data_IF_360045806896
#
_entry.id   IF_360045806896
#
_cell.length_a   1.000
_cell.length_b   1.000
_cell.length_c   1.000
_cell.angle_alpha   90.00
_cell.angle_beta   90.00
_cell.angle_gamma   90.00
#
_symmetry.space_group_name_H-M   'P 1'
#
loop_
_entity.id
_entity.type
_entity.pdbx_description
1 polymer ?
#
# COMPACT_ATOMS: atom_id res chain seq x y z
N UNK A 1 23.28 60.31 -26.86
CA UNK A 1 22.24 60.35 -25.59
C UNK A 1 21.65 58.94 -26.03
N UNK A 2 21.73 58.50 -27.48
CA UNK A 2 21.14 57.34 -27.72
C UNK A 2 21.46 56.01 -27.15
N UNK A 3 23.10 55.55 -26.97
CA UNK A 3 23.84 54.80 -26.85
C UNK A 3 23.41 54.14 -24.90
N UNK A 4 23.56 54.93 -24.50
CA UNK A 4 23.22 55.22 -22.77
C UNK A 4 21.89 54.75 -22.25
N UNK A 5 20.54 55.18 -23.41
CA UNK A 5 19.36 54.99 -23.01
C UNK A 5 19.08 53.26 -23.63
N UNK A 6 19.69 52.60 -24.76
CA UNK A 6 19.73 51.12 -25.08
C UNK A 6 20.65 50.70 -23.86
N UNK A 7 21.47 50.73 -23.05
CA UNK A 7 22.55 50.20 -22.41
C UNK A 7 21.13 50.47 -20.96
N UNK A 8 20.68 51.26 -20.60
CA UNK A 8 19.94 51.27 -19.58
C UNK A 8 18.55 50.49 -19.58
N UNK A 9 18.07 50.16 -20.94
CA UNK A 9 16.85 49.42 -21.83
C UNK A 9 17.43 47.82 -21.21
N UNK A 10 19.05 47.27 -21.99
CA UNK A 10 18.85 46.47 -21.98
C UNK A 10 19.25 45.73 -20.41
N UNK A 11 19.89 46.60 -19.35
CA UNK A 11 19.87 46.18 -18.21
C UNK A 11 18.87 46.06 -16.84
N UNK A 12 17.72 46.99 -17.70
CA UNK A 12 16.12 46.81 -17.31
C UNK A 12 15.27 44.69 -17.42
N UNK A 13 15.96 44.14 -18.81
CA UNK A 13 15.75 42.93 -19.16
C UNK A 13 16.43 42.05 -18.41
N UNK A 14 17.39 42.03 -17.85
CA UNK A 14 18.40 40.94 -16.78
C UNK A 14 17.60 41.53 -15.44
N UNK A 15 16.69 41.78 -15.20
CA UNK A 15 16.20 41.83 -13.87
C UNK A 15 14.82 40.88 -13.55
N UNK A 16 14.87 40.33 -14.53
CA UNK A 16 13.40 39.50 -14.51
C UNK A 16 13.31 38.19 -14.57
N UNK A 17 14.48 37.74 -13.97
CA UNK A 17 14.80 36.76 -13.28
C UNK A 17 14.48 36.40 -11.86
N UNK A 18 13.15 36.31 -11.38
CA UNK A 18 12.93 36.23 -9.76
C UNK A 18 12.70 34.71 -10.13
N UNK A 19 13.47 33.56 -10.25
CA UNK A 19 13.23 32.59 -9.95
C UNK A 19 12.23 32.49 -8.58
N UNK A 20 11.36 32.07 -8.81
CA UNK A 20 10.50 30.85 -7.70
C UNK A 20 11.89 30.54 -6.62
N UNK A 21 12.02 31.31 -5.31
CA UNK A 21 12.92 30.23 -4.47
C UNK A 21 12.39 29.14 -4.20
N UNK A 22 12.38 28.32 -4.51
CA UNK A 22 12.46 26.56 -4.58
C UNK A 22 11.84 26.02 -2.92
N UNK A 23 11.53 27.16 -2.13
CA UNK A 23 11.43 27.37 -0.47
C UNK A 23 9.74 26.91 -0.63
N UNK A 24 9.32 25.95 -0.18
CA UNK A 24 7.71 26.03 -0.03
C UNK A 24 7.34 26.04 1.37
N UNK A 25 6.55 26.58 2.27
CA UNK A 25 6.06 27.04 3.10
C UNK A 25 4.55 26.42 3.36
N UNK A 26 4.21 26.03 4.31
CA UNK A 26 3.21 25.56 5.19
C UNK A 26 2.83 25.91 6.55
N UNK A 27 1.56 26.80 7.22
CA UNK A 27 1.51 27.90 8.16
C UNK A 27 0.30 27.02 8.40
N UNK A 28 -0.40 26.85 9.49
CA UNK A 28 -1.77 26.36 10.18
C UNK A 28 -1.50 26.43 11.85
N UNK A 29 -3.09 26.00 12.20
CA UNK A 29 -3.17 25.72 13.51
C UNK A 29 -4.19 24.88 13.58
N UNK A 30 -4.07 23.94 14.50
CA UNK A 30 -4.54 23.00 15.41
C UNK A 30 -5.31 23.15 16.53
N UNK A 31 -7.00 23.08 16.50
CA UNK A 31 -7.52 23.26 17.86
C UNK A 31 -6.91 22.05 18.64
N UNK A 32 -7.21 21.75 19.83
CA UNK A 32 -6.85 20.64 20.31
C UNK A 32 -5.76 19.82 21.01
N UNK A 33 -4.90 20.94 20.16
CA UNK A 33 -3.28 20.27 20.36
C UNK A 33 -2.34 21.83 20.33
N UNK A 34 -2.53 22.00 21.66
CA UNK A 34 -1.70 23.39 22.00
C UNK A 34 -0.38 22.99 21.88
N UNK A 35 0.34 22.40 22.41
CA UNK A 35 1.67 21.97 22.00
C UNK A 35 2.15 20.59 22.12
N UNK A 36 3.05 20.16 21.44
CA UNK A 36 3.52 18.96 20.94
C UNK A 36 4.37 18.56 19.21
N UNK A 37 4.33 17.75 18.75
CA UNK A 37 5.12 17.54 17.75
C UNK A 37 4.51 16.56 16.74
N UNK A 38 4.92 16.77 15.24
CA UNK A 38 3.85 16.17 14.51
C UNK A 38 4.98 16.07 13.51
N UNK A 39 5.28 14.84 13.58
CA UNK A 39 6.10 14.05 12.33
C UNK A 39 6.06 14.88 10.83
N UNK A 40 6.64 14.87 9.43
CA UNK A 40 6.47 14.96 7.99
C UNK A 40 7.38 14.17 7.72
N UNK A 41 7.03 13.18 6.42
CA UNK A 41 7.91 12.74 5.49
C UNK A 41 7.09 12.73 3.84
N UNK A 42 8.02 12.35 3.02
CA UNK A 42 7.62 12.58 1.99
C UNK A 42 7.61 10.83 1.13
N UNK A 43 6.70 10.47 0.62
CA UNK A 43 6.37 9.54 -0.02
C UNK A 43 7.09 8.97 -1.33
N UNK A 44 7.63 10.48 -2.00
CA UNK A 44 7.92 10.60 -3.31
C UNK A 44 9.47 11.17 -3.49
N UNK A 45 9.99 11.54 -2.39
CA UNK A 45 11.01 12.22 -2.07
C UNK A 45 11.59 13.43 -2.17
N UNK A 46 10.08 14.39 -1.67
CA UNK A 46 10.09 15.51 -1.41
C UNK A 46 10.92 16.34 -0.40
N UNK A 47 10.74 15.72 0.59
CA UNK A 47 11.95 15.73 1.73
C UNK A 47 12.97 14.25 1.98
N UNK A 48 14.21 14.51 2.78
CA UNK A 48 14.66 13.09 3.17
C UNK A 48 14.59 12.92 4.37
N UNK A 49 14.19 11.43 4.48
CA UNK A 49 13.83 11.42 5.88
C UNK A 49 12.76 11.79 6.57
N UNK A 50 12.69 11.96 7.70
CA UNK A 50 11.49 12.18 8.51
C UNK A 50 12.03 13.21 9.63
N UNK A 51 10.92 14.56 9.20
CA UNK A 51 11.59 15.84 9.72
C UNK A 51 10.37 16.26 10.95
N UNK A 52 10.00 16.86 11.64
CA UNK A 52 9.59 17.35 12.83
C UNK A 52 9.09 18.62 12.49
N UNK A 53 7.71 18.84 13.05
CA UNK A 53 7.38 19.89 12.95
C UNK A 53 6.86 20.43 14.44
N UNK A 54 7.55 21.24 15.05
CA UNK A 54 6.81 21.39 16.63
C UNK A 54 5.55 23.02 16.71
N UNK A 55 4.83 22.22 17.60
CA UNK A 55 3.31 23.28 17.45
C UNK A 55 3.75 23.78 18.93
N UNK A 56 3.18 25.13 18.33
CA UNK A 56 3.17 26.13 19.77
C UNK A 56 2.20 27.12 19.55
N UNK A 57 1.04 27.05 20.65
CA UNK A 57 0.00 27.97 20.91
C UNK A 57 -1.49 27.60 20.19
N UNK A 58 -1.21 26.33 19.62
CA UNK A 58 -1.69 25.15 18.72
C UNK A 58 -1.61 25.81 17.17
N UNK A 59 -0.39 26.39 17.05
CA UNK A 59 0.18 26.87 15.60
C UNK A 59 1.83 26.21 15.36
N UNK A 60 1.85 26.62 13.80
CA UNK A 60 3.26 26.09 13.24
C UNK A 60 3.25 27.05 12.16
N UNK A 61 4.70 26.93 11.73
CA UNK A 61 5.11 26.99 10.27
C UNK A 61 6.41 25.98 10.16
N UNK A 62 6.58 25.56 8.98
CA UNK A 62 6.99 24.69 7.79
C UNK A 62 7.62 24.88 6.95
N UNK A 63 8.73 25.11 6.75
CA UNK A 63 9.38 25.62 5.32
C UNK A 63 10.43 24.53 5.00
N UNK A 64 10.60 24.20 3.78
CA UNK A 64 11.63 23.26 3.53
C UNK A 64 11.71 23.95 1.90
N UNK A 65 12.57 23.66 1.19
CA UNK A 65 13.31 23.50 -0.21
C UNK A 65 12.72 22.16 -0.92
N UNK A 66 12.22 22.90 -1.94
CA UNK A 66 11.52 21.59 -3.28
C UNK A 66 12.55 21.95 -4.21
N UNK A 67 12.34 20.52 -5.33
CA UNK A 67 12.58 21.24 -6.72
C UNK A 67 11.58 20.70 -7.37
N UNK A 68 10.79 19.65 -6.89
CA UNK A 68 9.59 19.04 -7.39
C UNK A 68 8.42 19.19 -6.48
N UNK A 69 7.21 19.04 -7.37
CA UNK A 69 6.07 18.73 -6.60
C UNK A 69 5.93 17.99 -5.58
N UNK A 70 5.24 17.45 -4.55
CA UNK A 70 5.79 16.79 -3.82
C UNK A 70 4.70 16.43 -2.86
N UNK A 71 4.27 14.83 -2.47
CA UNK A 71 3.52 14.60 -1.13
C UNK A 71 4.01 14.94 -0.05
N UNK A 72 3.64 15.59 0.82
CA UNK A 72 4.44 15.51 2.34
C UNK A 72 3.20 14.45 3.05
N UNK A 73 3.53 14.54 4.04
CA UNK A 73 2.80 13.06 5.09
C UNK A 73 2.64 13.76 6.50
N UNK A 74 1.94 13.77 6.93
CA UNK A 74 1.76 14.33 8.42
C UNK A 74 1.88 13.57 9.35
N UNK A 75 2.02 12.98 10.36
CA UNK A 75 2.10 11.79 11.00
C UNK A 75 1.84 12.83 12.83
N UNK A 76 0.28 12.54 12.96
CA UNK A 76 0.15 12.75 14.66
C UNK A 76 0.49 11.95 15.35
N UNK A 77 0.36 12.65 16.74
CA UNK A 77 1.16 11.25 17.37
C UNK A 77 0.14 10.23 18.06
N UNK A 78 -1.58 10.68 17.64
CA UNK A 78 -1.92 8.99 17.52
C UNK A 78 -2.00 7.95 16.46
N UNK A 79 -0.88 8.14 15.16
CA UNK A 79 -0.19 8.12 14.03
C UNK A 79 -1.44 7.79 12.88
N UNK A 80 -2.53 8.27 13.14
CA UNK A 80 -2.98 8.97 11.90
C UNK A 80 -1.67 10.18 10.90
N UNK A 81 -2.12 9.62 9.64
CA UNK A 81 -1.58 10.28 8.54
C UNK A 81 -2.39 10.97 7.78
N UNK A 82 -1.38 12.48 7.62
CA UNK A 82 -2.58 13.66 6.36
C UNK A 82 -1.71 14.18 5.58
N UNK A 83 -2.00 14.00 4.25
CA UNK A 83 -1.03 14.20 3.02
C UNK A 83 -1.39 16.08 2.97
N UNK A 84 -0.72 16.33 2.57
CA UNK A 84 -0.31 18.17 2.02
C UNK A 84 0.78 17.36 0.56
N UNK A 85 0.09 18.58 -0.24
CA UNK A 85 0.54 18.67 -1.57
C UNK A 85 1.37 19.57 -1.99
N UNK A 86 2.09 19.48 -1.74
CA UNK A 86 3.48 20.59 -1.84
C UNK A 86 4.04 21.47 -3.00
N UNK A 87 4.53 22.48 -3.15
CA UNK A 87 4.78 23.26 -4.77
C UNK A 87 5.80 23.66 -4.44
N UNK A 88 7.19 23.37 -5.47
CA UNK A 88 7.84 24.65 -5.22
C UNK A 88 7.76 26.42 -5.12
N UNK A 89 8.08 26.83 -4.19
CA UNK A 89 7.90 28.13 -3.65
C UNK A 89 6.45 28.57 -3.52
N UNK A 90 5.59 26.88 -3.28
CA UNK A 90 3.99 26.93 -3.11
C UNK A 90 3.97 28.14 -1.22
N UNK A 91 3.10 28.50 -1.06
CA UNK A 91 2.41 28.46 0.30
C UNK A 91 0.89 27.62 0.93
N UNK A 92 1.11 27.22 1.72
CA UNK A 92 -0.31 25.96 2.21
C UNK A 92 -0.91 26.80 3.72
N UNK A 93 -1.96 26.61 3.90
CA UNK A 93 -2.28 27.08 4.85
C UNK A 93 -3.64 25.74 5.52
N UNK A 94 -2.78 25.37 6.97
CA UNK A 94 -3.56 23.93 7.38
C UNK A 94 -4.76 24.66 8.46
N UNK A 95 -5.55 24.42 8.29
CA UNK A 95 -6.77 24.20 9.81
C UNK A 95 -7.58 22.95 9.72
N UNK A 96 -7.05 22.73 11.53
CA UNK A 96 -8.12 21.31 11.53
C UNK A 96 -7.98 21.29 12.80
N UNK A 97 -8.85 20.71 13.70
CA UNK A 97 -9.11 20.01 14.79
C UNK A 97 -8.61 18.69 15.04
N UNK A 98 -7.25 18.91 15.99
CA UNK A 98 -7.02 17.69 16.41
C UNK A 98 -7.39 16.12 16.85
N UNK A 99 -8.63 16.56 17.32
CA UNK A 99 -9.57 15.37 17.15
C UNK A 99 -10.45 14.63 16.41
N UNK A 100 -10.35 15.72 15.23
CA UNK A 100 -11.28 15.36 14.12
C UNK A 100 -10.22 15.66 12.79
N UNK A 101 -9.25 14.98 12.63
CA UNK A 101 -8.39 15.03 11.46
C UNK A 101 -8.99 15.00 9.79
N UNK A 102 -10.27 13.83 9.92
CA UNK A 102 -10.80 13.79 8.72
C UNK A 102 -11.60 14.89 8.13
N UNK A 103 -11.51 16.17 9.22
CA UNK A 103 -12.24 17.25 8.42
C UNK A 103 -10.95 18.23 8.56
N UNK A 104 -10.05 17.92 8.13
CA UNK A 104 -8.70 19.03 7.80
C UNK A 104 -8.90 19.43 6.58
N UNK A 105 -8.65 21.29 6.87
CA UNK A 105 -8.95 22.12 5.63
C UNK A 105 -7.46 22.53 5.20
N UNK A 106 -7.56 22.40 3.71
CA UNK A 106 -5.88 22.62 3.31
C UNK A 106 -6.05 23.74 1.88
N UNK A 107 -5.72 24.67 2.40
CA UNK A 107 -5.59 25.65 1.22
C UNK A 107 -4.20 25.83 0.40
N UNK A 108 -4.37 26.39 -0.80
CA UNK A 108 -2.76 27.35 -1.39
C UNK A 108 -2.47 26.32 -2.58
N UNK A 109 -2.93 25.35 -3.15
CA UNK A 109 -2.74 24.67 -4.20
C UNK A 109 -4.01 23.53 -4.45
N UNK A 110 -4.63 23.29 -5.74
CA UNK A 110 -5.31 22.59 -6.39
C UNK A 110 -5.85 21.26 -5.74
N UNK A 111 -4.17 20.72 -5.97
CA UNK A 111 -4.53 18.77 -5.07
C UNK A 111 -5.29 19.01 -3.62
N UNK A 112 -4.95 20.25 -3.07
CA UNK A 112 -5.09 20.29 -1.66
C UNK A 112 -6.58 20.65 -1.34
N UNK A 113 -6.77 21.53 -2.29
CA UNK A 113 -8.58 21.44 -2.15
C UNK A 113 -9.31 20.39 -2.72
N UNK A 114 -8.65 19.95 -3.83
CA UNK A 114 -8.96 18.68 -4.65
C UNK A 114 -9.29 17.32 -3.07
N UNK A 115 -8.65 17.32 -2.18
CA UNK A 115 -8.01 16.55 -0.72
C UNK A 115 -9.48 16.83 0.39
N UNK A 116 -9.28 18.43 0.39
CA UNK A 116 -10.26 18.52 1.25
C UNK A 116 -11.57 18.54 0.78
N UNK A 117 -12.13 18.24 -0.41
CA UNK A 117 -13.49 18.08 -0.86
C UNK A 117 -13.69 16.48 -1.09
N UNK A 118 -12.37 15.74 -1.14
CA UNK A 118 -12.08 14.63 -1.00
C UNK A 118 -12.85 14.00 0.75
N UNK A 119 -11.79 14.49 1.09
CA UNK A 119 -11.87 14.14 2.85
C UNK A 119 -13.64 14.29 3.47
N UNK A 120 -14.28 15.54 2.96
CA UNK A 120 -15.74 15.89 2.79
C UNK A 120 -16.75 14.69 2.26
N UNK A 121 -16.27 14.57 0.95
CA UNK A 121 -17.00 13.02 0.52
C UNK A 121 -17.34 12.00 1.24
N UNK A 122 -15.49 12.11 2.10
CA UNK A 122 -15.49 10.62 2.41
C UNK A 122 -16.66 10.72 4.39
N UNK A 123 -16.77 11.72 4.41
CA UNK A 123 -17.14 12.26 5.68
C UNK A 123 -18.80 11.64 5.71
N UNK A 124 -19.37 12.05 4.44
CA UNK A 124 -20.69 11.44 4.25
C UNK A 124 -21.19 10.04 3.53
N UNK A 125 -20.09 9.50 3.49
CA UNK A 125 -20.03 8.37 3.27
C UNK A 125 -19.92 7.16 3.88
N UNK A 126 -20.07 5.82 4.02
CA UNK A 126 -19.82 4.76 4.52
C UNK A 126 -17.85 4.46 4.27
N UNK A 127 -17.00 4.29 5.20
CA UNK A 127 -15.58 4.13 5.19
C UNK A 127 -15.21 2.56 4.27
N UNK A 128 -16.75 1.98 4.17
CA UNK A 128 -16.29 0.66 3.11
C UNK A 128 -16.84 0.69 1.66
N UNK A 129 -16.75 2.44 1.97
CA UNK A 129 -17.04 3.20 -0.42
C UNK A 129 -15.77 3.55 -0.55
N UNK A 130 -15.11 4.11 0.84
CA UNK A 130 -13.71 4.82 0.35
C UNK A 130 -13.21 4.23 -0.79
N UNK A 131 -12.65 2.60 -0.97
CA UNK A 131 -12.38 2.14 -2.28
C UNK A 131 -12.70 2.51 -3.82
N UNK A 132 -14.34 2.75 -3.77
CA UNK A 132 -14.83 2.84 -4.48
C UNK A 132 -14.83 4.62 -4.99
N UNK A 133 -14.98 5.43 -4.27
CA UNK A 133 -15.10 6.92 -4.05
C UNK A 133 -13.79 7.04 -4.45
N UNK A 134 -12.34 6.61 -3.96
CA UNK A 134 -10.68 6.48 -4.46
C UNK A 134 -11.14 6.22 -6.50
N UNK A 135 -11.11 5.62 -6.73
CA UNK A 135 -11.35 4.74 -7.88
C UNK A 135 -12.00 5.92 -9.03
N UNK A 136 -13.38 6.75 -8.38
CA UNK A 136 -14.42 7.41 -9.42
C UNK A 136 -12.92 8.57 -9.32
N UNK A 137 -13.16 9.07 -8.46
CA UNK A 137 -11.85 10.20 -8.04
C UNK A 137 -10.53 10.25 -8.82
N UNK A 138 -9.33 9.71 -9.09
CA UNK A 138 -8.71 9.05 -9.72
C UNK A 138 -9.57 9.09 -11.42
N UNK A 139 -10.54 8.87 -11.89
CA UNK A 139 -10.89 8.66 -13.02
C UNK A 139 -10.94 10.04 -13.62
N UNK A 140 -11.22 10.74 -12.66
CA UNK A 140 -11.97 12.42 -12.79
C UNK A 140 -10.80 12.97 -13.15
N UNK A 141 -9.73 12.58 -11.83
CA UNK A 141 -8.65 13.54 -11.61
C UNK A 141 -7.22 12.73 -11.40
N UNK A 142 -7.12 12.18 -12.93
CA UNK A 142 -5.65 11.37 -12.94
C UNK A 142 -4.39 12.33 -13.30
N UNK A 143 -4.52 13.30 -13.40
CA UNK A 143 -3.55 14.20 -13.36
C UNK A 143 -3.06 14.99 -12.13
N UNK A 144 -3.58 14.68 -11.14
CA UNK A 144 -3.66 14.73 -9.31
C UNK A 144 -2.95 13.95 -8.57
N UNK A 145 -1.96 14.55 -8.28
CA UNK A 145 -1.34 14.16 -6.94
C UNK A 145 -1.88 13.05 -5.98
N UNK A 146 -2.93 13.59 -5.47
CA UNK A 146 -4.14 13.16 -4.58
C UNK A 146 -3.98 11.66 -4.94
N UNK A 147 -4.81 11.09 -5.73
CA UNK A 147 -4.54 9.81 -6.51
C UNK A 147 -3.65 9.07 -6.28
N UNK A 148 -2.37 9.20 -6.02
CA UNK A 148 -1.57 8.34 -5.38
C UNK A 148 -1.67 7.61 -4.17
N UNK A 149 -1.84 8.68 -3.51
CA UNK A 149 -2.18 9.10 -1.86
C UNK A 149 -3.45 7.85 -1.47
N UNK A 150 -4.44 8.43 -2.12
CA UNK A 150 -5.52 7.89 -1.98
C UNK A 150 -5.56 5.97 -2.13
N UNK A 151 -4.84 6.06 -3.46
CA UNK A 151 -5.00 4.57 -3.92
C UNK A 151 -3.95 3.71 -2.87
N UNK A 152 -2.78 4.47 -2.79
CA UNK A 152 -1.91 3.81 -1.60
C UNK A 152 -2.60 3.45 -0.25
N UNK A 153 -3.69 4.45 0.33
CA UNK A 153 -4.10 4.36 1.67
C UNK A 153 -5.40 3.25 1.50
N UNK A 154 -6.45 3.39 0.62
CA UNK A 154 -7.59 2.95 0.56
C UNK A 154 -7.74 1.61 -0.53
N UNK A 155 -6.73 1.35 -1.26
CA UNK A 155 -7.09 -0.11 -2.06
C UNK A 155 -5.27 -0.63 -1.91
N UNK A 156 -4.34 -0.35 -1.53
CA UNK A 156 -2.91 -1.04 -0.53
C UNK A 156 -2.83 -1.63 0.47
N UNK A 157 -3.24 -0.26 1.46
CA UNK A 157 -2.33 -0.63 2.73
C UNK A 157 -4.08 -0.24 3.70
N UNK A 158 -4.44 -1.23 3.27
CA UNK A 158 -6.13 -1.64 3.93
C UNK A 158 -6.01 -3.03 4.60
N UNK A 159 -6.92 -3.33 4.77
CA UNK A 159 -7.63 -4.92 5.39
C UNK A 159 -7.95 -5.87 4.70
N UNK A 160 -8.23 -5.20 3.20
CA UNK A 160 -9.11 -6.21 2.37
C UNK A 160 -8.61 -5.49 0.82
N UNK A 161 -7.11 -5.22 0.49
CA UNK A 161 -6.45 -4.87 -0.42
C UNK A 161 -6.79 -4.71 -1.98
N UNK A 162 -6.87 -3.94 -2.84
CA UNK A 162 -7.35 -4.64 -4.10
C UNK A 162 -6.38 -4.15 -4.71
N UNK A 163 -4.84 -4.80 -5.28
CA UNK A 163 -4.02 -4.88 -5.54
C UNK A 163 -4.44 -4.42 -7.61
N UNK A 164 -5.15 -5.47 -8.16
CA UNK A 164 -5.76 -5.19 -9.14
C UNK A 164 -6.52 -3.82 -9.65
N UNK A 165 -7.08 -3.46 -8.99
CA UNK A 165 -7.79 -1.73 -9.35
C UNK A 165 -6.70 -0.96 -8.84
N UNK A 166 -6.04 -1.26 -7.78
CA UNK A 166 -4.88 -0.50 -7.22
C UNK A 166 -3.73 -0.14 -8.74
N UNK A 167 -3.34 -1.71 -9.26
CA UNK A 167 -2.52 -1.32 -10.33
C UNK A 167 -3.44 -1.03 -11.47
N UNK A 168 -4.66 -0.93 -11.94
CA UNK A 168 -5.36 -0.51 -13.01
C UNK A 168 -5.08 1.15 -12.76
N UNK A 169 -5.62 1.78 -11.90
CA UNK A 169 -5.87 3.21 -11.07
C UNK A 169 -4.31 4.22 -11.82
N UNK A 170 -3.22 3.00 -11.09
CA UNK A 170 -1.45 3.43 -11.09
C UNK A 170 -1.27 3.69 -12.63
N UNK A 171 -1.95 2.43 -13.49
CA UNK A 171 -0.91 2.53 -14.74
C UNK A 171 -1.81 4.09 -15.57
N UNK A 172 -3.00 4.00 -15.13
CA UNK A 172 -3.92 5.18 -16.00
C UNK A 172 -3.04 6.59 -15.28
N UNK A 173 -2.75 6.93 -13.98
CA UNK A 173 -2.42 8.01 -13.76
C UNK A 173 -0.80 8.07 -13.85
N UNK A 174 -0.28 7.21 -14.28
CA UNK A 174 1.15 7.45 -15.10
C UNK A 174 1.05 7.88 -16.37
N UNK A 175 0.45 7.54 -17.03
CA UNK A 175 -0.04 8.57 -18.54
C UNK A 175 0.10 10.17 -18.42
N UNK A 176 -0.22 10.40 -16.92
CA UNK A 176 -0.60 12.29 -16.91
C UNK A 176 0.38 12.18 -16.09
N UNK A 177 1.21 11.78 -15.37
CA UNK A 177 2.05 11.77 -14.38
C UNK A 177 3.04 11.02 -14.23
N UNK A 178 4.22 10.67 -15.54
CA UNK A 178 5.35 9.78 -15.94
C UNK A 178 6.43 9.86 -14.84
N UNK A 179 6.64 11.45 -14.07
CA UNK A 179 7.37 11.56 -13.32
C UNK A 179 7.14 11.88 -11.50
N UNK A 180 5.65 10.92 -11.48
CA UNK A 180 5.33 11.22 -9.94
C UNK A 180 6.05 9.80 -9.40
N UNK A 181 7.10 10.29 -8.16
CA UNK A 181 7.86 9.33 -7.68
C UNK A 181 6.80 8.48 -6.80
N UNK A 182 5.95 9.19 -6.38
CA UNK A 182 4.78 7.96 -5.75
C UNK A 182 4.25 6.53 -6.52
N UNK A 183 3.95 7.59 -7.76
CA UNK A 183 3.39 6.43 -8.32
C UNK A 183 4.24 5.51 -9.19
N UNK A 184 5.72 5.93 -9.54
CA UNK A 184 6.65 4.92 -9.39
C UNK A 184 7.27 4.07 -8.39
N UNK A 185 6.72 4.32 -7.32
CA UNK A 185 7.25 3.70 -6.04
C UNK A 185 5.68 2.33 -6.26
N UNK A 186 4.81 2.90 -6.17
CA UNK A 186 3.74 2.05 -6.26
C UNK A 186 3.19 1.39 -7.31
N UNK A 187 3.71 1.64 -8.45
CA UNK A 187 4.17 0.68 -9.84
C UNK A 187 4.94 -0.47 -9.63
N UNK A 188 6.10 0.04 -8.56
CA UNK A 188 7.02 -1.09 -9.10
C UNK A 188 6.87 -2.19 -6.92
N UNK A 189 5.97 -1.51 -6.35
CA UNK A 189 5.45 -2.11 -4.97
C UNK A 189 4.21 -3.19 -5.85
N UNK A 190 3.55 -2.71 -6.88
CA UNK A 190 2.22 -3.40 -7.16
C UNK A 190 3.16 -4.22 -8.36
N UNK A 191 3.69 -4.67 -8.73
CA UNK A 191 4.39 -5.22 -9.77
C UNK A 191 4.63 -7.07 -9.89
N UNK A 192 4.80 -7.02 -8.79
CA UNK A 192 4.48 -8.68 -8.14
C UNK A 192 2.87 -9.44 -8.19
N UNK A 193 2.26 -8.45 -8.30
CA UNK A 193 0.90 -9.18 -8.42
C UNK A 193 0.33 -9.14 -9.48
N UNK A 194 1.03 -8.83 -10.73
CA UNK A 194 1.05 -9.23 -11.94
C UNK A 194 0.79 -10.70 -12.67
N UNK A 195 2.22 -11.18 -11.67
CA UNK A 195 2.51 -12.45 -12.34
C UNK A 195 1.24 -13.27 -12.05
N UNK A 196 0.48 -13.68 -10.97
CA UNK A 196 -0.12 -14.75 -10.15
C UNK A 196 -1.51 -13.47 -10.05
N UNK A 197 -2.27 -13.89 -11.13
CA UNK A 197 -3.69 -13.27 -11.30
C UNK A 197 -5.10 -14.85 -11.43
N UNK A 198 -5.96 -14.48 -11.32
CA UNK A 198 -6.98 -15.45 -11.29
C UNK A 198 -7.23 -15.28 -12.29
N UNK A 199 -7.50 -17.21 -12.87
CA UNK A 199 -7.43 -17.09 -14.54
C UNK A 199 -6.68 -17.46 -14.99
N UNK A 200 -5.33 -17.49 -14.39
CA UNK A 200 -3.69 -17.54 -15.12
C UNK A 200 -3.16 -18.78 -14.68
N UNK A 201 -2.30 -19.50 -15.48
CA UNK A 201 -1.78 -20.64 -15.29
C UNK A 201 -0.96 -20.45 -13.84
N UNK A 202 -1.35 -20.92 -12.72
CA UNK A 202 0.23 -21.13 -11.83
C UNK A 202 1.75 -20.54 -12.13
N UNK A 203 2.45 -19.98 -11.91
CA UNK A 203 3.63 -19.74 -12.18
C UNK A 203 4.52 -20.92 -11.74
N UNK A 204 5.70 -21.22 -12.99
CA UNK A 204 6.79 -21.96 -12.21
C UNK A 204 7.62 -21.79 -11.13
N UNK A 205 7.70 -22.92 -10.14
CA UNK A 205 8.14 -22.60 -8.56
C UNK A 205 8.52 -24.17 -8.86
N UNK A 206 9.96 -24.05 -7.77
CA UNK A 206 10.17 -25.54 -6.89
C UNK A 206 10.43 -24.95 -5.65
N UNK A 207 10.05 -26.46 -4.90
CA UNK A 207 9.78 -25.37 -3.29
C UNK A 207 10.37 -27.30 -2.71
N UNK A 208 11.09 -27.39 -1.56
CA UNK A 208 11.76 -28.57 -1.50
C UNK A 208 11.15 -28.37 0.50
N UNK A 209 10.33 -28.87 0.64
CA UNK A 209 9.41 -29.29 1.80
C UNK A 209 10.40 -29.70 3.00
N UNK A 210 10.26 -29.35 4.78
CA UNK A 210 10.90 -30.33 5.67
C UNK A 210 11.15 -31.69 5.26
N UNK A 211 10.08 -32.30 5.15
CA UNK A 211 10.05 -33.86 4.56
C UNK A 211 11.09 -34.47 3.72
N UNK A 212 11.35 -33.37 2.60
CA UNK A 212 12.42 -33.54 1.90
C UNK A 212 12.10 -33.75 0.10
N UNK A 213 10.55 -33.68 -0.09
CA UNK A 213 9.46 -33.50 -0.79
C UNK A 213 9.77 -32.23 -1.63
N UNK A 214 9.66 -32.52 -2.99
CA UNK A 214 10.18 -31.22 -3.87
C UNK A 214 8.58 -31.26 -4.36
N UNK A 215 8.11 -30.19 -4.46
CA UNK A 215 6.41 -29.45 -5.16
C UNK A 215 7.27 -28.59 -6.30
N UNK A 216 6.18 -28.70 -7.21
CA UNK A 216 6.59 -27.63 -8.44
C UNK A 216 4.78 -27.22 -9.00
N UNK A 217 4.51 -26.30 -9.59
CA UNK A 217 3.34 -26.28 -10.18
C UNK A 217 2.88 -27.43 -10.95
N UNK A 218 3.17 -28.32 -11.17
CA UNK A 218 2.96 -29.79 -11.52
C UNK A 218 1.99 -30.50 -10.55
N UNK A 219 2.43 -30.41 -9.15
CA UNK A 219 1.26 -31.12 -8.40
C UNK A 219 0.08 -30.37 -8.10
N UNK A 220 -0.41 -29.41 -8.96
CA UNK A 220 -1.20 -28.45 -8.86
C UNK A 220 -2.17 -28.93 -10.06
N UNK A 221 -1.60 -29.55 -11.18
CA UNK A 221 -2.41 -29.54 -12.25
C UNK A 221 -3.86 -30.33 -12.92
N UNK A 222 -3.70 -31.05 -11.69
CA UNK A 222 -5.35 -31.37 -12.02
C UNK A 222 -6.04 -31.26 -10.11
N UNK A 223 -7.70 -31.21 -10.57
CA UNK A 223 -8.20 -30.73 -8.91
C UNK A 223 -7.99 -29.43 -8.50
N UNK A 224 -8.10 -29.29 -7.00
CA UNK A 224 -8.15 -28.25 -6.05
C UNK A 224 -7.02 -28.79 -5.63
N UNK A 225 -6.30 -27.25 -5.21
CA UNK A 225 -4.93 -27.10 -4.69
C UNK A 225 -5.02 -25.67 -4.25
N UNK A 226 -4.19 -25.98 -2.37
CA UNK A 226 -4.28 -24.20 -2.05
C UNK A 226 -2.19 -24.11 -1.53
N UNK A 227 -2.04 -23.12 -1.89
CA UNK A 227 -0.93 -22.71 -1.73
C UNK A 227 -0.82 -21.85 -0.22
N UNK A 228 -0.15 -21.45 0.57
CA UNK A 228 -0.46 -20.87 1.67
C UNK A 228 0.74 -20.46 2.73
N UNK A 229 1.34 -19.04 3.11
CA UNK A 229 1.97 -18.45 3.86
C UNK A 229 1.37 -18.40 5.18
N UNK A 230 2.50 -18.64 5.95
CA UNK A 230 2.07 -18.82 7.45
C UNK A 230 3.48 -18.63 8.31
N UNK A 231 3.35 -17.72 9.68
CA UNK A 231 4.46 -17.66 10.55
C UNK A 231 3.62 -18.13 11.78
N UNK A 232 4.91 -18.74 13.17
CA UNK A 232 4.20 -18.93 13.71
C UNK A 232 4.23 -17.77 15.51
N UNK A 233 4.87 -16.61 14.85
CA UNK A 233 4.70 -15.49 15.21
C UNK A 233 3.27 -14.49 14.96
N UNK A 234 2.20 -15.02 13.77
CA UNK A 234 0.96 -14.52 13.49
C UNK A 234 -0.01 -15.30 13.97
N UNK A 235 -0.78 -14.65 14.77
CA UNK A 235 -2.13 -15.37 15.27
C UNK A 235 -3.13 -15.57 13.79
N UNK A 236 -3.56 -14.88 12.91
CA UNK A 236 -4.00 -14.62 11.95
C UNK A 236 -3.52 -15.95 10.99
N UNK A 237 -2.23 -16.17 10.50
CA UNK A 237 -1.65 -17.31 9.72
C UNK A 237 -2.25 -18.50 10.68
N UNK A 238 -2.35 -18.97 11.53
CA UNK A 238 -2.47 -19.79 12.37
C UNK A 238 -4.02 -20.74 12.30
N UNK A 239 -5.09 -19.14 11.84
CA UNK A 239 -6.46 -19.33 11.87
C UNK A 239 -6.82 -20.34 10.44
N UNK A 240 -5.76 -19.31 9.74
CA UNK A 240 -5.94 -20.25 7.96
C UNK A 240 -5.08 -21.39 7.79
N UNK A 241 -4.02 -21.84 8.55
CA UNK A 241 -3.49 -23.22 9.08
C UNK A 241 -4.06 -24.14 9.09
N UNK A 242 -5.00 -24.01 10.00
CA UNK A 242 -5.93 -24.54 10.57
C UNK A 242 -7.15 -25.23 9.66
N UNK A 243 -7.48 -24.06 8.90
CA UNK A 243 -8.36 -24.63 8.49
C UNK A 243 -8.11 -24.74 6.45
N UNK A 244 -6.88 -25.00 6.38
CA UNK A 244 -6.43 -26.20 5.59
C UNK A 244 -6.22 -27.22 6.07
N UNK A 245 -6.05 -27.35 6.73
CA UNK A 245 -5.16 -28.52 7.51
C UNK A 245 -6.78 -29.43 7.84
N UNK A 246 -7.73 -28.86 7.99
CA UNK A 246 -9.35 -29.44 8.28
C UNK A 246 -9.45 -29.34 6.55
N UNK A 247 -9.44 -28.75 5.85
CA UNK A 247 -10.12 -28.83 4.68
C UNK A 247 -9.00 -30.32 3.88
N UNK A 248 -7.94 -30.24 4.09
CA UNK A 248 -6.93 -31.48 3.47
C UNK A 248 -7.41 -32.58 4.29
N UNK A 249 -8.09 -33.12 5.81
CA UNK A 249 -8.46 -34.38 6.38
C UNK A 249 -9.76 -34.36 5.63
N UNK A 250 -10.89 -33.45 5.40
CA UNK A 250 -11.84 -33.44 4.73
C UNK A 250 -12.06 -34.33 3.27
N UNK A 251 -10.94 -33.36 2.48
CA UNK A 251 -10.68 -33.61 0.88
C UNK A 251 -9.17 -33.94 1.02
N UNK A 252 -9.02 -35.36 1.00
CA UNK A 252 -7.55 -35.82 0.70
C UNK A 252 -6.74 -35.81 -0.44
N UNK A 253 -8.00 -35.58 -1.43
CA UNK A 253 -7.45 -35.57 -2.47
C UNK A 253 -6.97 -33.24 -2.98
N UNK A 254 -7.38 -32.88 -2.28
CA UNK A 254 -6.94 -31.43 -2.00
C UNK A 254 -5.04 -31.65 -1.91
N UNK A 255 -4.72 -30.74 -3.00
CA UNK A 255 -3.01 -30.20 -3.22
C UNK A 255 -3.06 -29.84 -1.96
N UNK A 256 -1.99 -29.30 -1.05
CA UNK A 256 -1.48 -28.31 -0.33
C UNK A 256 -0.52 -28.38 -0.26
N UNK A 257 0.34 -26.96 -0.25
CA UNK A 257 1.38 -26.65 -0.06
C UNK A 257 1.82 -25.54 0.92
N UNK A 258 2.35 -25.10 1.98
CA UNK A 258 2.13 -24.25 3.23
C UNK A 258 4.33 -24.10 2.93
N UNK A 259 3.95 -22.79 2.76
CA UNK A 259 5.30 -21.60 3.33
C UNK A 259 5.27 -21.06 4.72
N UNK A 260 6.50 -21.40 5.28
CA UNK A 260 6.63 -20.97 6.78
C UNK A 260 7.27 -19.73 6.94
N UNK A 261 7.53 -18.32 7.11
CA UNK A 261 8.39 -17.63 7.19
C UNK A 261 8.95 -17.54 8.63
N UNK A 262 9.16 -17.89 9.39
CA UNK A 262 10.08 -18.61 10.64
C UNK A 262 11.14 -18.54 10.36
N UNK A 263 12.66 -17.37 10.85
CA UNK A 263 13.41 -17.82 10.61
C UNK A 263 14.20 -18.91 10.86
N UNK A 264 13.78 -20.08 11.35
CA UNK A 264 14.68 -21.79 11.70
C UNK A 264 13.20 -22.66 11.47
N UNK A 265 14.00 -23.28 10.74
CA UNK A 265 13.52 -25.23 10.46
C UNK A 265 12.81 -25.65 12.23
N UNK A 266 13.60 -25.36 13.01
CA UNK A 266 13.30 -25.81 14.39
C UNK A 266 12.06 -25.26 15.32
N UNK A 267 12.01 -23.62 14.84
CA UNK A 267 10.99 -23.18 15.17
C UNK A 267 9.06 -23.72 14.59
N UNK A 268 9.69 -23.42 13.09
CA UNK A 268 8.54 -24.15 12.24
C UNK A 268 7.75 -25.61 12.80
N UNK A 269 8.73 -26.81 12.83
CA UNK A 269 8.85 -27.70 13.19
C UNK A 269 8.28 -27.67 14.67
N UNK A 270 8.69 -26.87 15.49
CA UNK A 270 7.91 -27.28 16.66
C UNK A 270 6.42 -26.96 16.66
N UNK A 271 5.92 -25.59 15.98
CA UNK A 271 4.74 -25.04 15.79
C UNK A 271 4.09 -26.45 15.08
N UNK A 272 4.34 -26.96 13.88
CA UNK A 272 3.49 -27.93 13.37
C UNK A 272 3.33 -28.95 14.12
N UNK A 273 4.16 -29.81 15.62
CA UNK A 273 3.98 -30.54 16.30
C UNK A 273 3.21 -29.85 17.40
N UNK A 274 3.44 -29.05 17.83
CA UNK A 274 2.05 -28.46 18.55
C UNK A 274 0.51 -28.33 18.42
N UNK A 275 0.36 -28.12 16.81
CA UNK A 275 -0.95 -28.05 16.79
C UNK A 275 -1.08 -29.21 15.70
N UNK A 276 -0.35 -30.40 15.68
CA UNK A 276 -0.61 -31.48 15.29
C UNK A 276 -1.01 -31.18 13.17
N UNK A 277 -0.35 -30.84 13.09
CA UNK A 277 -0.07 -30.30 11.37
C UNK A 277 0.72 -30.99 10.58
N UNK A 278 0.10 -31.90 9.75
CA UNK A 278 1.08 -32.93 9.09
C UNK A 278 0.73 -32.83 7.88
N UNK A 279 0.69 -30.82 7.04
CA UNK A 279 0.95 -30.43 6.00
C UNK A 279 2.34 -30.37 5.59
N UNK A 280 2.57 -30.93 4.13
CA UNK A 280 3.94 -30.37 3.24
C UNK A 280 4.09 -28.85 3.26
N UNK A 281 5.39 -28.52 4.24
CA UNK A 281 5.50 -27.28 4.76
C UNK A 281 6.93 -27.20 4.04
N UNK A 282 7.31 -25.89 3.57
CA UNK A 282 8.57 -25.32 3.07
C UNK A 282 9.02 -24.74 4.34
N UNK A 283 10.34 -24.58 4.76
CA UNK A 283 10.88 -23.25 5.46
C UNK A 283 12.30 -23.26 5.10
N UNK A 284 12.84 -22.33 4.84
CA UNK A 284 13.87 -21.90 4.08
C UNK A 284 14.95 -21.12 5.09
N UNK A 285 13.78 -20.48 5.79
CA UNK A 285 14.87 -19.22 6.83
C UNK A 285 15.04 -18.28 6.11
N UNK A 286 14.28 -17.91 5.13
CA UNK A 286 14.60 -16.52 4.68
C UNK A 286 13.42 -15.35 4.54
N UNK A 287 12.21 -16.03 5.32
CA UNK A 287 11.31 -15.70 5.74
C UNK A 287 10.82 -14.02 5.11
N UNK A 288 10.51 -12.97 5.03
CA UNK A 288 9.95 -12.63 4.05
C UNK A 288 11.00 -12.55 2.64
N UNK A 289 12.15 -12.64 2.69
CA UNK A 289 13.09 -12.81 1.49
C UNK A 289 12.77 -13.57 0.73
N UNK A 290 12.10 -14.97 1.03
CA UNK A 290 12.23 -16.27 0.61
C UNK A 290 11.43 -16.32 -1.01
N UNK A 291 12.33 -16.31 -1.90
CA UNK A 291 12.19 -16.36 -3.48
C UNK A 291 10.79 -16.70 -4.18
N UNK A 292 10.09 -18.20 -3.26
CA UNK A 292 8.83 -18.47 -3.26
C UNK A 292 8.00 -17.39 -3.08
N UNK A 293 7.88 -16.49 -2.55
CA UNK A 293 6.73 -15.21 -2.29
C UNK A 293 7.00 -14.69 -3.35
N UNK A 294 7.93 -13.83 -3.64
CA UNK A 294 7.82 -13.51 -5.43
C UNK A 294 7.79 -13.91 -6.76
N UNK A 295 7.95 -15.11 -6.47
CA UNK A 295 7.39 -16.32 -7.16
C UNK A 295 6.14 -16.52 -7.78
N UNK A 296 5.23 -16.45 -6.60
CA UNK A 296 4.22 -17.26 -6.07
C UNK A 296 3.24 -15.51 -5.80
N UNK A 297 3.50 -14.44 -5.90
CA UNK A 297 3.04 -12.92 -5.69
C UNK A 297 2.50 -13.09 -4.55
N UNK A 298 3.45 -13.61 -3.41
CA UNK A 298 2.73 -13.93 -2.10
C UNK A 298 3.18 -12.60 -1.20
N UNK A 299 2.79 -11.97 -0.67
CA UNK A 299 3.11 -10.60 -0.24
C UNK A 299 2.35 -10.11 1.44
N UNK A 300 1.18 -10.87 1.63
CA UNK A 300 0.26 -10.79 3.29
C UNK A 300 1.21 -11.91 3.75
N UNK A 301 0.47 -11.56 5.14
CA UNK A 301 0.79 -12.50 6.16
C UNK A 301 -0.83 -12.82 7.05
N UNK A 302 -1.29 -13.94 6.96
CA UNK A 302 -1.21 -14.76 6.29
C UNK A 302 -1.79 -14.47 4.35
N UNK A 303 -1.04 -14.92 3.75
CA UNK A 303 -1.78 -15.16 2.49
C UNK A 303 -1.66 -16.89 1.74
N UNK A 304 -2.57 -16.56 0.49
CA UNK A 304 -3.16 -17.68 0.03
C UNK A 304 -3.78 -17.35 -1.71
N UNK A 305 -3.46 -19.03 -2.33
CA UNK A 305 -3.72 -18.97 -3.66
C UNK A 305 -4.48 -20.34 -3.38
N UNK A 306 -6.17 -20.68 -4.07
CA UNK A 306 -6.76 -21.68 -4.28
C UNK A 306 -6.63 -21.73 -6.04
N UNK A 307 -5.61 -23.19 -6.13
CA UNK A 307 -5.57 -23.46 -7.11
C UNK A 307 -6.53 -24.41 -7.90
N UNK A 308 -6.91 -24.65 -9.24
CA UNK A 308 -8.35 -25.50 -9.95
C UNK A 308 -7.25 -25.76 -10.93
N UNK A 309 -6.95 -26.87 -11.03
CA UNK A 309 -6.49 -27.32 -12.38
C UNK A 309 -5.70 -26.89 -13.26
N UNK A 310 -4.30 -26.42 -12.36
CA UNK A 310 -3.71 -25.48 -12.23
C UNK A 310 -3.82 -24.16 -12.69
N UNK A 311 -4.92 -23.77 -12.77
CA UNK A 311 -4.98 -22.36 -12.46
C UNK A 311 -5.28 -21.35 -11.26
N UNK A 312 -4.66 -20.50 -11.23
CA UNK A 312 -5.38 -19.60 -10.25
C UNK A 312 -6.88 -19.57 -9.78
N UNK A 313 -7.56 -19.84 -9.26
CA UNK A 313 -9.09 -19.66 -8.55
C UNK A 313 -9.20 -18.57 -7.83
N UNK A 314 -8.64 -18.17 -6.54
CA UNK A 314 -8.76 -16.99 -6.12
C UNK A 314 -7.72 -16.74 -5.07
N UNK A 315 -7.53 -15.92 -4.77
CA UNK A 315 -6.17 -15.07 -3.39
C UNK A 315 -6.64 -14.46 -2.43
N UNK A 316 -5.94 -15.09 -1.29
CA UNK A 316 -5.99 -13.79 -0.14
C UNK A 316 -6.99 -13.95 0.59
N UNK A 317 -7.57 -15.18 0.60
CA UNK A 317 -9.23 -15.65 1.15
C UNK A 317 -8.53 -15.71 2.57
N UNK A 318 -9.83 -14.95 3.34
CA UNK A 318 -9.56 -15.17 4.81
C UNK A 318 -9.76 -16.55 5.81
N UNK A 319 -9.54 -16.62 7.14
CA UNK A 319 -10.40 -17.93 7.10
C UNK A 319 -11.19 -18.73 7.56
N UNK A 320 -12.08 -17.45 7.37
CA UNK A 320 -13.55 -17.77 7.10
C UNK A 320 -13.90 -18.26 5.92
N UNK A 321 -13.33 -17.23 5.22
CA UNK A 321 -13.80 -17.93 3.39
C UNK A 321 -13.19 -19.25 3.43
N UNK A 322 -11.61 -19.62 3.73
CA UNK A 322 -11.38 -20.87 3.55
C UNK A 322 -12.45 -21.82 4.07
N UNK A 323 -12.95 -21.79 5.25
CA UNK A 323 -13.68 -22.84 6.01
C UNK A 323 -14.90 -22.96 5.24
N UNK A 324 -15.29 -21.69 4.37
CA UNK A 324 -16.80 -21.39 4.17
C UNK A 324 -16.43 -22.29 2.24
N UNK A 325 -15.41 -22.16 1.64
CA UNK A 325 -15.52 -22.58 0.55
C UNK A 325 -14.94 -24.32 1.01
N UNK A 326 -14.03 -24.74 1.77
CA UNK A 326 -13.88 -26.21 1.82
C UNK A 326 -14.70 -26.92 2.81
N UNK A 327 -15.34 -26.69 3.90
CA UNK A 327 -15.88 -27.00 4.86
C UNK A 327 -17.83 -27.14 4.88
N UNK A 328 -18.14 -25.88 4.29
CA UNK A 328 -19.65 -25.62 4.60
C UNK A 328 -20.42 -26.07 3.21
N UNK A 329 -19.73 -26.81 2.24
CA UNK A 329 -19.67 -26.79 1.37
C UNK A 329 -20.95 -27.77 1.20
N UNK A 330 -20.92 -29.14 2.07
CA UNK A 330 -21.49 -30.40 2.26
C UNK A 330 -22.42 -30.62 3.26
N UNK A 331 -23.59 -29.05 3.73
CA UNK A 331 -24.53 -29.42 3.65
C UNK A 331 -26.10 -28.83 3.09
N UNK A 332 -25.79 -29.06 1.08
CA UNK A 332 -26.88 -29.23 0.76
C UNK A 332 -27.42 -30.17 -0.21
N UNK A 333 -27.99 -31.33 0.82
CA UNK A 333 -28.93 -32.37 0.39
C UNK A 333 -30.42 -32.38 1.34
#
# INVERSE_FOLDING_TARGET
MTWLAVLVFLLLLLGSCSGKSGRFKMEGRFLHLNQGQVLVYSPDGGIDGLDTINIQGGRFVYETEMRDPSTLVLVFPNYSEQPIFAEPGGKVMVKADASHLREMEVEGTDDNKLMTDFRQLLAKNSPLDAPKLTADFVKEHPGSRVGAYLVSTYLVRNDRPDYAEARRLVNLMRKEQPRNGHLILLAKQLAPYETVRVGQPLPRFKALTLSGRTFTQQDFRSGEGVVIVWASWSYRSLGCLRAVQEAKRQHPDLQVLTICLDATRKDCEKLLRQFDVTLPTVCDGRMLDSPLLANLSLHDLPDNILVENGRVKQRSLSDEELRKRFLETNQSY
#
